data_IF_725050468804
#
_entry.id   IF_725050468804
#
_cell.length_a   1.000
_cell.length_b   1.000
_cell.length_c   1.000
_cell.angle_alpha   90.00
_cell.angle_beta   90.00
_cell.angle_gamma   90.00
#
_symmetry.space_group_name_H-M   'P 1'
#
loop_
_entity.id
_entity.type
_entity.pdbx_description
1 polymer ?
#
# COMPACT_ATOMS: atom_id res chain seq x y z
N UNK A 1 -35.30 31.63 8.03
CA UNK A 1 -34.19 30.92 7.44
C UNK A 1 -33.82 29.34 7.26
N UNK A 2 -33.80 28.86 6.36
CA UNK A 2 -33.37 27.29 6.79
C UNK A 2 -31.84 27.35 6.53
N UNK A 3 -32.08 26.72 7.30
CA UNK A 3 -30.17 25.86 7.51
C UNK A 3 -30.06 25.49 5.98
N UNK A 4 -29.06 25.83 5.10
CA UNK A 4 -28.81 24.66 4.07
C UNK A 4 -27.86 23.93 4.69
N UNK A 5 -28.80 22.41 4.86
CA UNK A 5 -27.95 21.07 5.13
C UNK A 5 -26.20 21.13 4.68
N UNK A 6 -25.17 21.18 5.39
CA UNK A 6 -23.74 20.69 5.05
C UNK A 6 -23.68 19.91 3.67
N UNK A 7 -24.27 18.48 3.67
CA UNK A 7 -24.42 17.82 2.61
C UNK A 7 -25.27 18.20 0.83
N UNK A 8 -26.10 19.44 0.91
CA UNK A 8 -26.03 20.08 -0.20
C UNK A 8 -25.48 21.39 -0.59
N UNK A 9 -24.44 22.05 0.51
CA UNK A 9 -23.27 22.86 -0.03
C UNK A 9 -22.15 21.87 -0.78
N UNK A 10 -21.73 20.64 0.44
CA UNK A 10 -21.21 19.43 -0.40
C UNK A 10 -21.40 19.08 -2.14
N UNK A 11 -22.60 18.56 -2.13
CA UNK A 11 -22.91 18.10 -3.27
C UNK A 11 -22.79 18.95 -4.75
N UNK A 12 -23.60 20.52 -4.00
CA UNK A 12 -23.07 21.46 -5.01
C UNK A 12 -21.71 21.36 -5.58
N UNK A 13 -20.84 21.66 -4.35
CA UNK A 13 -19.17 21.84 -5.03
C UNK A 13 -18.86 20.76 -5.71
N UNK A 14 -19.13 19.68 -5.37
CA UNK A 14 -18.50 18.09 -5.93
C UNK A 14 -19.30 18.60 -7.51
N UNK A 15 -20.29 18.46 -7.79
CA UNK A 15 -20.95 18.33 -8.75
C UNK A 15 -20.30 19.83 -10.24
N UNK A 16 -19.59 20.80 -9.85
CA UNK A 16 -19.27 21.73 -10.47
C UNK A 16 -18.33 21.44 -11.27
N UNK A 17 -17.45 20.25 -10.60
CA UNK A 17 -16.15 19.37 -11.39
C UNK A 17 -17.03 18.98 -12.61
N UNK A 18 -17.01 19.13 -13.90
CA UNK A 18 -17.45 18.27 -14.68
C UNK A 18 -16.46 17.11 -15.03
N UNK A 19 -16.10 16.17 -14.98
CA UNK A 19 -15.16 15.14 -15.15
C UNK A 19 -14.41 15.59 -16.33
N UNK A 20 -13.42 16.40 -16.26
CA UNK A 20 -12.35 16.30 -17.49
C UNK A 20 -12.53 14.91 -17.97
N UNK A 21 -12.68 14.72 -19.07
CA UNK A 21 -12.32 13.38 -19.60
C UNK A 21 -11.27 12.75 -19.61
N UNK A 22 -9.77 12.85 -19.07
CA UNK A 22 -8.79 12.46 -19.45
C UNK A 22 -7.75 12.30 -18.30
N UNK A 23 -8.59 11.54 -16.95
CA UNK A 23 -7.67 10.64 -16.04
C UNK A 23 -8.00 9.47 -16.37
N UNK A 24 -7.24 8.49 -16.70
CA UNK A 24 -7.43 6.84 -16.30
C UNK A 24 -5.92 7.17 -15.03
N UNK A 25 -6.77 7.47 -14.28
CA UNK A 25 -5.98 7.31 -12.52
C UNK A 25 -5.76 5.61 -12.50
N UNK A 26 -4.44 5.18 -12.89
CA UNK A 26 -4.31 4.24 -12.53
C UNK A 26 -4.35 4.11 -10.82
N UNK A 27 -5.35 3.30 -10.80
CA UNK A 27 -5.62 3.10 -9.30
C UNK A 27 -4.58 2.66 -8.61
N UNK A 28 -4.17 3.68 -7.27
CA UNK A 28 -3.04 3.22 -6.19
C UNK A 28 -2.77 1.96 -6.31
N UNK A 29 -1.72 1.28 -6.66
CA UNK A 29 -1.12 0.20 -6.48
C UNK A 29 -1.27 -0.35 -5.00
N UNK A 30 -2.59 -1.29 -4.92
CA UNK A 30 -2.58 -0.93 -3.37
C UNK A 30 -1.16 -2.13 -2.63
N UNK A 31 -0.68 -0.72 -1.84
CA UNK A 31 0.24 -1.34 -0.71
C UNK A 31 0.16 -2.78 0.01
N UNK A 32 0.90 -4.17 -0.39
CA UNK A 32 0.58 -5.04 0.53
C UNK A 32 1.76 -4.47 2.10
N UNK A 33 1.26 -4.82 3.27
CA UNK A 33 1.95 -4.08 4.16
C UNK A 33 2.39 -5.65 4.69
N UNK A 34 3.97 -6.15 4.99
CA UNK A 34 3.98 -7.43 5.32
C UNK A 34 4.37 -6.99 6.71
N UNK A 35 3.99 -8.09 7.56
CA UNK A 35 4.26 -8.28 9.17
C UNK A 35 5.34 -9.09 9.49
N UNK A 36 6.47 -9.05 10.20
CA UNK A 36 7.15 -9.74 11.23
C UNK A 36 7.14 -11.47 11.28
N UNK A 37 5.49 -11.98 11.47
CA UNK A 37 4.94 -13.18 11.33
C UNK A 37 4.97 -14.18 9.81
N UNK A 38 4.78 -12.76 8.66
CA UNK A 38 4.74 -13.11 7.14
C UNK A 38 5.80 -13.27 6.70
N UNK A 39 7.10 -11.99 7.34
CA UNK A 39 8.42 -12.45 7.04
C UNK A 39 8.90 -13.76 7.40
N UNK A 40 8.42 -14.51 8.56
CA UNK A 40 9.38 -15.28 9.02
C UNK A 40 8.78 -16.49 8.51
N UNK A 41 7.41 -16.63 8.29
CA UNK A 41 6.82 -17.59 6.73
C UNK A 41 6.96 -17.70 5.67
N UNK A 42 7.82 -16.54 5.02
CA UNK A 42 8.24 -16.32 3.32
C UNK A 42 9.59 -16.64 3.47
N UNK A 43 10.37 -17.01 4.61
CA UNK A 43 11.43 -17.37 4.52
C UNK A 43 12.11 -18.45 4.26
N UNK A 44 12.80 -18.45 2.98
CA UNK A 44 13.18 -19.86 2.42
C UNK A 44 14.90 -19.87 3.23
N UNK A 45 14.90 -20.99 4.42
CA UNK A 45 16.17 -21.15 5.53
C UNK A 45 17.23 -21.91 4.61
N UNK A 46 16.72 -22.30 3.24
CA UNK A 46 17.89 -23.11 2.44
C UNK A 46 18.99 -21.92 1.75
N UNK A 47 17.86 -21.01 1.23
CA UNK A 47 19.00 -20.06 0.31
C UNK A 47 18.77 -18.41 0.95
N UNK A 48 18.41 -18.40 2.42
CA UNK A 48 18.44 -17.62 3.11
C UNK A 48 17.46 -16.01 1.84
N UNK A 49 16.98 -16.18 1.27
CA UNK A 49 16.33 -15.04 0.64
C UNK A 49 14.83 -15.73 0.95
N UNK A 50 14.09 -14.12 1.14
CA UNK A 50 12.08 -13.74 1.41
C UNK A 50 11.71 -13.52 -0.07
N UNK A 51 11.11 -13.97 -1.05
CA UNK A 51 9.96 -13.31 -2.15
C UNK A 51 8.87 -12.53 -1.45
N UNK A 52 9.25 -11.40 -2.02
CA UNK A 52 7.99 -10.20 -1.67
C UNK A 52 7.31 -9.96 -3.28
N UNK A 53 6.18 -9.50 -2.71
CA UNK A 53 5.54 -8.32 -4.13
C UNK A 53 6.19 -7.30 -4.06
N UNK A 54 6.54 -6.84 -5.69
CA UNK A 54 7.01 -5.43 -5.70
C UNK A 54 6.32 -4.06 -4.90
N UNK A 55 4.94 -4.13 -4.53
CA UNK A 55 4.28 -3.74 -4.12
C UNK A 55 4.41 -3.97 -2.23
N UNK A 56 4.83 -4.36 -2.23
CA UNK A 56 5.38 -4.88 -0.86
C UNK A 56 5.64 -3.50 0.27
N UNK A 57 4.71 -3.52 1.59
CA UNK A 57 6.10 -2.62 2.37
C UNK A 57 6.16 -4.01 3.49
N UNK A 58 7.16 -3.71 4.15
CA UNK A 58 8.22 -4.41 4.98
C UNK A 58 7.88 -3.69 6.64
N UNK A 59 7.23 -4.32 7.97
CA UNK A 59 7.10 -4.16 8.49
C UNK A 59 8.77 -3.42 9.26
N UNK A 60 9.13 -2.22 9.81
CA UNK A 60 10.46 -1.87 10.48
C UNK A 60 10.75 -2.82 11.57
N UNK A 61 10.21 -3.10 12.32
CA UNK A 61 10.58 -4.43 13.25
C UNK A 61 11.43 -5.64 12.78
N UNK A 62 11.04 -6.10 11.26
CA UNK A 62 11.33 -7.32 10.53
C UNK A 62 12.83 -6.71 9.84
N UNK A 63 12.80 -5.39 9.95
CA UNK A 63 14.33 -4.74 9.10
C UNK A 63 15.23 -5.37 9.92
N UNK A 64 15.43 -5.17 10.99
CA UNK A 64 16.38 -5.51 12.23
C UNK A 64 16.91 -7.13 11.91
N UNK A 65 15.87 -7.93 12.23
CA UNK A 65 16.14 -9.29 11.59
C UNK A 65 16.04 -9.92 10.23
N UNK A 66 16.18 -9.48 9.30
CA UNK A 66 16.52 -9.18 8.11
C UNK A 66 18.27 -9.07 7.68
N UNK A 67 18.37 -7.99 8.62
CA UNK A 67 20.01 -7.16 8.37
C UNK A 67 20.82 -8.35 9.33
N UNK A 68 21.02 -8.14 10.40
CA UNK A 68 21.55 -9.19 11.23
C UNK A 68 21.25 -10.76 10.97
N UNK A 69 20.70 -11.44 10.44
CA UNK A 69 20.71 -12.70 9.73
C UNK A 69 21.07 -12.46 8.45
N UNK A 70 21.34 -11.44 7.43
CA UNK A 70 22.01 -11.15 6.08
C UNK A 70 21.05 -11.98 5.14
N UNK A 71 19.72 -11.90 5.65
CA UNK A 71 19.01 -12.37 4.65
C UNK A 71 18.19 -11.49 3.56
N UNK A 72 18.19 -11.89 2.00
CA UNK A 72 18.25 -11.47 0.63
C UNK A 72 17.10 -11.43 0.43
N UNK A 73 16.27 -10.29 -0.26
CA UNK A 73 15.18 -10.14 -0.20
C UNK A 73 14.81 -9.60 -1.49
N UNK A 74 14.22 -10.52 -2.66
CA UNK A 74 13.73 -10.67 -3.94
C UNK A 74 12.71 -10.01 -4.07
N UNK A 75 12.49 -9.01 -5.01
CA UNK A 75 10.89 -8.47 -5.05
C UNK A 75 10.16 -9.07 -6.69
N UNK A 76 9.38 -9.76 -6.59
CA UNK A 76 8.47 -10.48 -7.75
C UNK A 76 7.66 -9.50 -8.09
N UNK A 77 7.56 -9.49 -9.38
CA UNK A 77 6.53 -8.46 -9.98
C UNK A 77 4.72 -8.80 -9.86
#
# INVERSE_FOLDING_TARGET
MKKEHITDIIYSHLNRIKPSAAYSARKPSKKIFLSDWEIKKLYDKNKKEIKIPSNAIISPLSYDWIEYNNIKIIKTP
#
